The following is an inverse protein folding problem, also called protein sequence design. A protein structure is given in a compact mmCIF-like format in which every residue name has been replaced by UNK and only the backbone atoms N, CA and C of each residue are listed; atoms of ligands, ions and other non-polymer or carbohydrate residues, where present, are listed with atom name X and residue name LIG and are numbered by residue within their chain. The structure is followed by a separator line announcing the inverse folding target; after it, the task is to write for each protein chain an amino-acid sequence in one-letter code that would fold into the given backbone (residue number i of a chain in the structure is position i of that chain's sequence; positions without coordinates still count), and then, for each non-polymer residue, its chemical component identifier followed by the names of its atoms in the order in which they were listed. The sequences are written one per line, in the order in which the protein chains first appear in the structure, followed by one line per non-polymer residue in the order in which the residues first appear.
data_IF_857343210713
#
_entry.id   IF_857343210713
#
_cell.length_a   1.000
_cell.length_b   1.000
_cell.length_c   1.000
_cell.angle_alpha   90.00
_cell.angle_beta   90.00
_cell.angle_gamma   90.00
#
_symmetry.space_group_name_H-M   'P 1'
#
loop_
_entity.id
_entity.type
_entity.pdbx_description
1 polymer ?
#
# COMPACT_ATOMS: atom_id res chain seq x y z
N UNK A 1 14.25 -16.34 -30.70
CA UNK A 1 13.55 -16.29 -29.59
C UNK A 1 14.26 -17.94 -28.85
N UNK A 2 15.21 -17.80 -28.00
CA UNK A 2 15.85 -18.92 -27.67
C UNK A 2 15.09 -19.84 -26.79
N UNK A 3 14.85 -21.13 -26.96
CA UNK A 3 13.67 -21.93 -26.28
C UNK A 3 14.22 -22.59 -24.81
N UNK A 4 15.03 -22.24 -24.61
CA UNK A 4 15.50 -22.67 -23.27
C UNK A 4 16.25 -21.73 -22.39
N UNK A 5 15.78 -20.81 -21.89
CA UNK A 5 16.17 -19.74 -21.02
C UNK A 5 15.78 -20.37 -19.68
N UNK A 6 16.93 -21.34 -18.70
CA UNK A 6 16.29 -21.65 -17.72
C UNK A 6 15.88 -20.83 -16.50
N UNK A 7 14.53 -20.72 -16.88
CA UNK A 7 13.49 -19.97 -15.69
C UNK A 7 14.25 -20.57 -13.85
N UNK A 8 14.95 -19.49 -13.55
CA UNK A 8 15.23 -19.75 -11.75
C UNK A 8 14.37 -19.54 -11.46
N UNK A 9 14.81 -19.73 -9.92
CA UNK A 9 14.05 -20.11 -8.92
C UNK A 9 13.36 -19.01 -8.12
N UNK A 10 14.26 -17.62 -8.33
CA UNK A 10 13.79 -16.51 -8.15
C UNK A 10 12.78 -16.00 -8.90
N UNK A 11 12.78 -15.61 -10.34
CA UNK A 11 11.52 -15.86 -11.03
C UNK A 11 10.62 -16.82 -10.66
N UNK A 12 10.44 -17.88 -10.18
CA UNK A 12 9.25 -18.69 -9.57
C UNK A 12 8.58 -18.22 -8.74
N UNK A 13 9.73 -18.09 -7.41
CA UNK A 13 9.38 -17.32 -6.40
C UNK A 13 8.49 -15.68 -6.52
N UNK A 14 9.05 -15.27 -7.37
CA UNK A 14 7.99 -14.15 -8.23
C UNK A 14 6.62 -14.03 -8.57
N UNK A 15 6.63 -15.09 -9.53
CA UNK A 15 5.66 -15.63 -10.09
C UNK A 15 4.43 -16.04 -8.72
N UNK A 16 5.32 -16.42 -7.89
CA UNK A 16 4.16 -16.98 -6.96
C UNK A 16 4.01 -16.07 -5.82
N UNK A 17 4.76 -14.96 -5.42
CA UNK A 17 4.16 -13.76 -4.84
C UNK A 17 3.63 -13.12 -5.09
N UNK A 18 2.92 -12.75 -6.87
CA UNK A 18 2.02 -11.93 -7.22
C UNK A 18 0.99 -12.68 -7.22
N UNK A 19 0.39 -14.05 -7.16
CA UNK A 19 -0.70 -14.95 -6.53
C UNK A 19 -0.98 -14.92 -5.51
N UNK A 20 0.14 -14.37 -4.40
CA UNK A 20 -0.31 -14.37 -3.06
C UNK A 20 -0.76 -12.74 -2.94
N UNK A 21 -0.47 -11.45 -3.73
CA UNK A 21 -0.78 -10.58 -3.51
C UNK A 21 -2.17 -10.16 -4.45
N UNK A 22 -2.55 -10.73 -5.11
CA UNK A 22 -3.64 -11.19 -6.33
C UNK A 22 -3.39 -10.37 -8.05
N UNK A 23 -1.95 -10.19 -7.80
CA UNK A 23 -1.25 -9.64 -9.38
C UNK A 23 -1.29 -10.93 -10.00
N UNK A 24 -1.84 -10.92 -11.72
CA UNK A 24 -1.18 -12.01 -12.50
C UNK A 24 -0.15 -12.01 -12.81
N UNK A 25 0.40 -13.28 -12.53
CA UNK A 25 1.89 -13.92 -13.08
C UNK A 25 1.89 -14.19 -14.12
N UNK A 26 3.08 -13.82 -14.26
CA UNK A 26 4.33 -13.99 -16.00
C UNK A 26 3.94 -15.29 -16.65
N UNK A 27 3.76 -16.22 -15.70
CA UNK A 27 3.63 -17.83 -15.83
C UNK A 27 2.21 -18.29 -15.72
N UNK A 28 1.46 -19.30 -17.03
CA UNK A 28 0.19 -19.51 -16.83
C UNK A 28 -0.02 -20.89 -15.51
N UNK A 29 -0.86 -21.05 -14.92
CA UNK A 29 -1.48 -21.21 -14.04
C UNK A 29 -0.57 -23.10 -13.78
N UNK A 30 -1.27 -23.75 -15.05
CA UNK A 30 -0.59 -25.02 -15.41
C UNK A 30 0.96 -25.11 -15.34
N UNK A 31 1.85 -24.22 -15.32
CA UNK A 31 3.22 -24.12 -15.59
C UNK A 31 2.92 -23.89 -14.10
N UNK A 32 2.82 -23.21 -13.09
CA UNK A 32 3.32 -22.83 -11.66
C UNK A 32 2.97 -24.25 -11.23
N UNK A 33 1.58 -24.93 -11.46
CA UNK A 33 1.55 -26.17 -10.67
C UNK A 33 2.53 -27.50 -11.20
N UNK A 34 3.05 -27.40 -12.36
CA UNK A 34 3.86 -28.11 -12.80
C UNK A 34 5.15 -27.85 -12.29
N UNK A 35 5.73 -26.76 -11.91
CA UNK A 35 7.11 -26.60 -11.13
C UNK A 35 6.80 -26.59 -9.84
N UNK A 36 5.99 -26.27 -9.07
CA UNK A 36 5.53 -26.81 -7.51
C UNK A 36 5.86 -28.09 -7.28
N UNK A 37 4.82 -29.37 -8.34
CA UNK A 37 5.30 -30.98 -7.92
C UNK A 37 6.32 -31.18 -8.21
N UNK A 38 7.37 -30.21 -9.17
CA UNK A 38 8.83 -30.81 -9.18
C UNK A 38 9.52 -29.88 -8.16
N UNK A 39 9.58 -28.91 -7.77
CA UNK A 39 10.69 -28.27 -6.74
C UNK A 39 9.96 -28.08 -5.89
N UNK A 40 10.49 -28.47 -4.47
CA UNK A 40 10.48 -28.83 -3.28
C UNK A 40 10.46 -27.48 -2.62
N UNK A 41 11.95 -26.86 -2.92
CA UNK A 41 12.01 -25.70 -2.43
C UNK A 41 11.11 -24.45 -2.56
N UNK A 42 10.44 -24.20 -4.06
CA UNK A 42 9.91 -23.26 -4.12
C UNK A 42 8.48 -23.43 -3.63
N UNK A 43 8.24 -25.39 -3.08
CA UNK A 43 7.05 -25.35 -2.94
C UNK A 43 7.16 -25.37 -0.92
N UNK A 44 8.17 -25.35 -0.16
CA UNK A 44 7.86 -24.97 0.53
C UNK A 44 8.50 -23.69 1.08
N UNK A 45 8.68 -22.89 0.26
CA UNK A 45 8.93 -21.65 0.26
C UNK A 45 7.22 -20.55 0.11
N UNK A 46 6.87 -21.72 -0.78
CA UNK A 46 5.16 -21.28 -0.95
C UNK A 46 3.85 -20.84 0.75
N UNK A 47 4.02 -22.33 0.90
CA UNK A 47 3.63 -22.37 2.54
C UNK A 47 3.96 -21.92 3.31
N UNK A 48 5.29 -21.25 3.55
CA UNK A 48 6.01 -20.19 4.46
C UNK A 48 5.45 -18.95 4.26
N UNK A 49 5.59 -18.38 2.75
CA UNK A 49 4.96 -17.29 2.40
C UNK A 49 3.78 -17.38 2.52
N UNK A 50 3.01 -17.90 2.56
CA UNK A 50 1.39 -18.70 2.58
C UNK A 50 1.01 -18.05 3.85
N UNK A 51 1.81 -18.64 4.71
CA UNK A 51 1.92 -18.24 6.69
C UNK A 51 1.98 -16.76 6.98
N UNK A 52 3.37 -16.34 6.56
CA UNK A 52 3.42 -15.14 6.85
C UNK A 52 2.31 -14.05 6.29
N UNK A 53 1.46 -14.12 4.87
CA UNK A 53 0.90 -13.46 4.34
C UNK A 53 -0.76 -13.55 5.12
N UNK A 54 -0.88 -15.09 5.92
CA UNK A 54 -1.89 -15.46 6.59
C UNK A 54 -1.91 -14.65 8.08
N UNK A 55 -0.78 -14.45 8.53
CA UNK A 55 -0.43 -13.85 9.88
C UNK A 55 -0.74 -12.26 9.70
N UNK A 56 -0.29 -11.17 8.18
CA UNK A 56 -0.14 -10.17 8.37
C UNK A 56 -2.01 -9.52 8.14
N UNK A 57 -2.52 -10.22 7.59
CA UNK A 57 -4.24 -10.18 7.24
C UNK A 57 -4.88 -10.30 8.44
N UNK A 58 -4.40 -10.96 9.78
CA UNK A 58 -5.11 -10.75 10.77
C UNK A 58 -4.14 -10.11 11.75
N UNK A 59 -3.13 -9.38 11.85
CA UNK A 59 -2.81 -7.96 12.33
C UNK A 59 -3.97 -7.20 12.89
N UNK A 60 -4.04 -6.44 13.45
CA UNK A 60 -4.74 -5.69 14.31
C UNK A 60 -4.89 -4.18 13.55
N UNK A 61 -5.67 -3.91 13.04
CA UNK A 61 -5.60 -2.73 12.06
C UNK A 61 -5.23 -1.52 12.73
N UNK A 62 -3.90 -1.07 12.97
CA UNK A 62 -3.39 0.07 13.19
C UNK A 62 -4.31 1.26 13.44
N UNK A 63 -5.37 1.77 13.96
CA UNK A 63 -6.26 2.70 13.55
C UNK A 63 -5.05 3.66 13.66
N UNK A 64 -5.26 4.82 12.15
CA UNK A 64 -3.95 5.66 12.29
C UNK A 64 -4.83 6.71 12.79
N UNK A 65 -4.46 7.15 14.13
CA UNK A 65 -4.66 8.03 14.26
C UNK A 65 -3.91 9.40 13.93
N UNK A 66 -3.12 9.12 12.68
CA UNK A 66 -2.49 9.88 11.58
C UNK A 66 -3.35 10.60 10.69
N UNK A 67 -4.83 9.48 10.52
CA UNK A 67 -6.01 9.83 9.69
C UNK A 67 -6.16 11.42 10.10
N UNK A 68 -6.89 11.70 11.22
CA UNK A 68 -8.00 12.88 12.24
C UNK A 68 -6.43 14.00 12.09
N UNK A 69 -5.37 13.26 12.58
CA UNK A 69 -4.56 14.43 12.76
C UNK A 69 -3.94 15.54 11.84
N UNK A 70 -3.61 14.69 10.53
CA UNK A 70 -3.06 14.63 9.71
C UNK A 70 -3.90 15.78 8.67
N UNK A 71 -5.55 15.41 8.26
CA UNK A 71 -6.07 16.08 8.03
C UNK A 71 -6.52 17.55 8.41
N UNK A 72 -6.22 17.72 9.77
CA UNK A 72 -6.69 19.07 10.47
C UNK A 72 -4.81 19.65 10.50
N UNK A 73 -3.98 18.98 10.11
CA UNK A 73 -2.26 19.62 10.40
C UNK A 73 -2.29 19.86 8.71
N UNK A 74 -2.80 19.58 7.72
CA UNK A 74 -2.74 19.80 6.75
C UNK A 74 -4.16 21.02 6.57
N UNK A 75 -4.18 22.33 7.16
CA UNK A 75 -4.85 23.00 7.10
C UNK A 75 -3.96 24.18 6.20
N UNK A 76 -4.59 23.71 4.70
CA UNK A 76 -4.16 24.38 3.71
C UNK A 76 -4.41 25.69 4.13
N UNK A 77 -3.39 26.93 4.56
CA UNK A 77 -3.80 28.22 4.81
C UNK A 77 -4.75 28.87 3.87
N UNK A 78 -6.01 28.95 3.65
CA UNK A 78 -6.58 29.65 2.55
C UNK A 78 -7.63 30.30 3.36
N UNK A 79 -6.61 31.20 4.36
CA UNK A 79 -7.38 32.21 4.92
C UNK A 79 -6.76 33.43 4.43
N UNK A 80 -7.97 33.66 3.18
CA UNK A 80 -7.25 35.41 2.38
C UNK A 80 -7.74 36.85 3.27
N UNK A 81 -8.20 36.48 4.30
CA UNK A 81 -8.37 37.57 5.32
C UNK A 81 -6.81 38.76 6.10
N UNK A 82 -5.62 37.86 5.79
CA UNK A 82 -4.42 38.46 5.53
C UNK A 82 -4.04 39.44 4.39
N UNK A 83 -4.58 38.60 3.22
CA UNK A 83 -4.11 39.65 2.13
C UNK A 83 -5.48 40.20 1.79
N UNK A 84 -6.32 40.26 1.47
CA UNK A 84 -7.28 40.96 1.21
C UNK A 84 -8.41 40.04 0.29
N UNK A 85 -8.09 38.89 0.19
CA UNK A 85 -8.84 37.69 -1.08
C UNK A 85 -10.23 36.94 0.11
N UNK A 86 -10.74 36.32 -1.31
CA UNK A 86 -11.58 35.97 -0.30
C UNK A 86 -11.12 34.32 0.26
N UNK A 87 -12.40 34.27 1.47
CA UNK A 87 -11.96 33.68 2.38
C UNK A 87 -12.64 32.13 1.66
N UNK A 88 -11.96 31.27 1.92
CA UNK A 88 -12.84 29.64 1.28
C UNK A 88 -13.04 28.47 2.64
N UNK A 89 -12.51 29.18 3.64
CA UNK A 89 -12.93 28.24 5.04
C UNK A 89 -14.64 27.63 4.92
N UNK A 90 -14.45 26.78 5.09
CA UNK A 90 -15.61 26.14 5.57
C UNK A 90 -16.50 26.55 6.76
N UNK A 91 -15.39 27.01 8.12
CA UNK A 91 -16.14 27.29 9.04
C UNK A 91 -15.50 28.56 9.74
N UNK A 92 -14.78 29.56 9.11
CA UNK A 92 -14.08 30.66 9.33
C UNK A 92 -14.74 31.77 10.09
N UNK A 93 -14.47 31.88 11.16
CA UNK A 93 -14.31 32.22 12.58
C UNK A 93 -13.50 33.40 12.73
N UNK A 94 -13.62 34.22 11.62
CA UNK A 94 -13.18 35.67 11.32
C UNK A 94 -13.63 36.88 12.28
N UNK A 95 -13.97 36.59 13.74
CA UNK A 95 -13.98 37.47 14.52
C UNK A 95 -12.52 37.86 15.34
N UNK A 96 -13.16 38.80 16.59
CA UNK A 96 -11.95 39.31 17.51
C UNK A 96 -11.23 37.66 18.25
N UNK A 97 -11.29 36.65 17.93
CA UNK A 97 -10.55 35.60 18.44
C UNK A 97 -9.92 34.30 17.11
N UNK A 98 -9.92 34.94 16.26
CA UNK A 98 -9.29 34.12 14.90
C UNK A 98 -8.11 33.89 15.16
N UNK A 99 -7.27 32.68 15.84
CA UNK A 99 -6.26 32.46 15.76
C UNK A 99 -4.74 32.97 14.94
N UNK A 100 -5.68 33.83 13.42
CA UNK A 100 -4.61 33.89 12.54
C UNK A 100 -4.37 35.19 13.03
N UNK A 101 -5.03 36.50 13.97
CA UNK A 101 -3.92 37.19 14.70
C UNK A 101 -3.07 37.42 15.77
N UNK A 102 -2.93 36.04 15.97
CA UNK A 102 -2.07 35.90 17.33
C UNK A 102 -0.65 35.80 16.36
N UNK A 103 0.05 36.41 15.52
CA UNK A 103 1.57 36.27 15.10
C UNK A 103 1.96 37.67 14.91
#
# INVERSE_FOLDING_TARGET
MDPAAVVDEESWRAALSALLDGEEPPFGMAAIMGHLAACRSCSDWLDDATAVNRGLRTLPLLESVLGERVVNSVDVHLCGCRTGEECLCADCQCGPHCTCHTA
#
